data_IF_220067531511
#
_entry.id   IF_220067531511
#
_cell.length_a   1.000
_cell.length_b   1.000
_cell.length_c   1.000
_cell.angle_alpha   90.00
_cell.angle_beta   90.00
_cell.angle_gamma   90.00
#
_symmetry.space_group_name_H-M   'P 1'
#
loop_
_entity.id
_entity.type
_entity.pdbx_description
1 polymer ?
#
# COMPACT_ATOMS: atom_id res chain seq x y z
N UNK A 1 0.84 -7.08 -21.26
CA UNK A 1 0.12 -8.54 -20.11
C UNK A 1 0.08 -9.56 -20.68
N UNK A 2 0.65 -10.66 -20.58
CA UNK A 2 0.85 -11.71 -20.63
C UNK A 2 0.94 -12.76 -19.64
N UNK A 3 1.46 -12.23 -18.98
CA UNK A 3 2.16 -12.68 -17.44
C UNK A 3 0.92 -13.43 -16.53
N UNK A 4 -0.15 -13.30 -16.37
CA UNK A 4 -1.07 -13.94 -15.74
C UNK A 4 -1.33 -15.48 -16.78
N UNK A 5 -1.58 -14.90 -18.10
CA UNK A 5 -1.98 -16.40 -19.23
C UNK A 5 -1.11 -17.05 -18.65
N UNK A 6 0.74 -16.76 -19.41
CA UNK A 6 1.29 -17.92 -18.46
C UNK A 6 1.74 -18.49 -17.29
N UNK A 7 1.56 -17.69 -16.22
CA UNK A 7 0.50 -18.35 -14.87
C UNK A 7 -0.66 -19.06 -15.00
N UNK A 8 -1.46 -19.26 -15.81
CA UNK A 8 -2.83 -19.84 -15.78
C UNK A 8 -2.49 -20.84 -16.41
N UNK A 9 -1.74 -20.81 -17.58
CA UNK A 9 -1.50 -21.90 -18.52
C UNK A 9 -0.39 -23.34 -17.20
N UNK A 10 0.78 -22.89 -16.93
CA UNK A 10 1.15 -23.56 -15.97
C UNK A 10 0.86 -23.98 -14.43
N UNK A 11 -0.54 -23.05 -13.49
CA UNK A 11 -0.49 -23.32 -12.63
C UNK A 11 -1.64 -24.04 -13.10
N UNK A 12 -2.62 -24.06 -13.73
CA UNK A 12 -4.19 -24.55 -13.53
C UNK A 12 -4.37 -25.82 -14.80
N UNK A 13 -3.68 -25.56 -16.05
CA UNK A 13 -3.62 -26.37 -17.04
C UNK A 13 -2.62 -27.47 -17.00
N UNK A 14 -1.31 -27.32 -16.19
CA UNK A 14 -0.49 -28.43 -16.24
C UNK A 14 -0.99 -29.70 -15.31
N UNK A 15 -0.12 -30.36 -15.89
CA UNK A 15 -0.66 -31.96 -15.43
C UNK A 15 -0.98 -32.72 -13.80
N UNK A 16 0.07 -31.57 -12.76
CA UNK A 16 -0.34 -31.71 -11.67
C UNK A 16 0.02 -30.78 -10.65
N UNK A 17 -0.81 -29.96 -10.49
CA UNK A 17 -0.09 -28.91 -8.85
C UNK A 17 -1.65 -29.17 -8.18
N UNK A 18 -1.23 -29.54 -7.26
CA UNK A 18 -2.15 -29.49 -5.74
C UNK A 18 -2.16 -28.02 -4.76
N UNK A 19 -2.77 -27.32 -4.79
CA UNK A 19 -2.79 -26.34 -4.23
C UNK A 19 -3.09 -26.68 -2.74
N UNK A 20 -2.57 -26.35 -1.76
CA UNK A 20 -2.93 -26.55 -0.25
C UNK A 20 -2.65 -25.23 0.10
N UNK A 21 -3.60 -25.61 1.29
CA UNK A 21 -3.88 -24.27 2.04
C UNK A 21 -2.22 -23.53 2.73
N UNK A 22 -2.11 -22.82 2.84
CA UNK A 22 -0.58 -22.51 2.96
C UNK A 22 -0.78 -22.71 4.63
N UNK A 23 0.70 -23.22 5.56
CA UNK A 23 0.81 -23.49 6.42
C UNK A 23 1.56 -21.79 7.21
N UNK A 24 1.75 -21.18 8.93
CA UNK A 24 2.67 -19.85 8.82
C UNK A 24 4.13 -20.95 8.64
N UNK A 25 5.06 -19.91 8.48
CA UNK A 25 6.49 -20.83 7.86
C UNK A 25 7.61 -20.21 9.05
N UNK A 26 8.31 -21.03 9.62
CA UNK A 26 9.29 -20.40 10.01
C UNK A 26 10.07 -19.77 9.53
N UNK A 27 10.56 -18.31 9.69
CA UNK A 27 11.26 -17.85 8.23
C UNK A 27 13.15 -18.27 8.66
N UNK A 28 13.27 -19.33 9.33
CA UNK A 28 15.06 -19.73 10.01
C UNK A 28 14.56 -20.75 8.87
N UNK A 29 14.37 -21.69 9.30
CA UNK A 29 14.40 -23.19 8.55
C UNK A 29 13.23 -23.63 7.19
N UNK A 30 12.43 -22.34 7.02
CA UNK A 30 11.47 -22.26 5.74
C UNK A 30 10.13 -23.48 6.29
N UNK A 31 9.89 -24.36 7.47
CA UNK A 31 9.47 -25.48 7.44
C UNK A 31 8.08 -25.13 8.01
N UNK A 32 7.03 -26.11 7.88
CA UNK A 32 5.67 -25.11 8.95
C UNK A 32 5.86 -25.73 10.15
N UNK A 33 5.66 -23.99 10.68
CA UNK A 33 5.17 -23.65 12.47
C UNK A 33 4.10 -25.21 12.61
N UNK A 34 4.73 -25.35 14.06
CA UNK A 34 3.93 -26.19 14.39
C UNK A 34 2.86 -25.32 15.41
N UNK A 35 2.81 -24.31 15.19
CA UNK A 35 1.54 -23.35 15.92
C UNK A 35 0.63 -23.76 14.86
N UNK A 36 -0.72 -23.86 16.03
CA UNK A 36 -2.12 -23.78 15.67
C UNK A 36 -2.24 -23.58 14.25
N UNK A 37 -3.13 -23.60 13.37
CA UNK A 37 -3.79 -23.39 12.32
C UNK A 37 -4.55 -22.28 12.50
N UNK A 38 -3.63 -20.91 12.31
CA UNK A 38 -4.22 -19.22 12.28
C UNK A 38 -5.68 -19.20 11.37
N UNK A 39 -6.35 -19.20 11.75
CA UNK A 39 -7.79 -19.55 10.64
C UNK A 39 -7.70 -17.76 9.65
N UNK A 40 -7.47 -18.22 8.68
CA UNK A 40 -7.01 -17.16 8.41
C UNK A 40 -8.43 -16.48 6.98
N UNK A 41 -8.97 -15.71 7.91
CA UNK A 41 -10.36 -15.02 7.17
C UNK A 41 -10.48 -14.28 5.74
N UNK A 42 -10.44 -14.82 5.04
CA UNK A 42 -10.98 -14.34 3.96
C UNK A 42 -11.19 -13.17 3.61
N UNK A 43 -11.82 -13.07 4.41
CA UNK A 43 -12.56 -11.50 4.17
C UNK A 43 -12.15 -10.22 5.15
N UNK A 44 -11.13 -10.57 5.80
CA UNK A 44 -9.72 -9.82 6.51
C UNK A 44 -9.10 -9.37 4.58
N UNK A 45 -8.06 -10.57 4.54
CA UNK A 45 -7.31 -10.48 3.54
C UNK A 45 -7.53 -9.68 2.47
N UNK A 46 -8.87 -9.99 1.83
CA UNK A 46 -9.81 -8.98 0.42
C UNK A 46 -10.06 -7.77 1.18
N UNK A 47 -10.07 -6.99 2.50
CA UNK A 47 -10.16 -5.80 2.82
C UNK A 47 -8.74 -5.13 3.14
N UNK A 48 -7.58 -6.06 3.32
CA UNK A 48 -6.57 -5.53 3.32
C UNK A 48 -5.97 -4.86 1.72
N UNK A 49 -6.47 -5.61 0.75
CA UNK A 49 -6.09 -5.66 -0.50
C UNK A 49 -6.98 -4.69 -0.96
N UNK A 50 -7.96 -4.03 -0.57
CA UNK A 50 -8.62 -2.74 -0.90
C UNK A 50 -8.44 -1.61 -0.17
N UNK A 51 -7.92 -1.70 1.11
CA UNK A 51 -7.24 -0.47 1.77
C UNK A 51 -6.48 0.20 0.75
N UNK A 52 -6.77 1.53 1.05
CA UNK A 52 -6.06 3.06 0.38
C UNK A 52 -4.86 2.37 1.30
N UNK A 53 -3.63 2.01 0.83
CA UNK A 53 -2.66 1.92 1.58
C UNK A 53 -2.77 1.63 2.95
N UNK A 54 -2.77 0.56 3.22
CA UNK A 54 -2.53 0.48 4.97
C UNK A 54 -1.35 0.11 5.58
N UNK A 55 -0.36 0.81 4.88
CA UNK A 55 1.04 1.19 5.40
C UNK A 55 1.37 2.10 5.48
N UNK A 56 0.44 3.73 5.18
CA UNK A 56 0.16 4.45 5.62
C UNK A 56 -0.09 4.64 6.97
N UNK A 57 0.66 5.33 7.90
CA UNK A 57 0.04 5.25 9.72
C UNK A 57 0.32 6.83 9.70
N UNK A 58 -0.82 7.33 10.74
CA UNK A 58 -0.62 8.54 11.03
C UNK A 58 0.35 9.04 12.00
N UNK A 59 1.62 8.48 11.80
CA UNK A 59 3.23 7.97 12.56
C UNK A 59 3.78 8.73 11.60
N UNK A 60 4.64 9.89 12.71
CA UNK A 60 5.68 10.15 11.51
C UNK A 60 6.63 9.34 11.83
N UNK A 61 7.35 9.41 10.28
CA UNK A 61 8.77 8.40 10.25
C UNK A 61 9.74 8.63 10.90
N UNK A 62 10.63 7.69 11.34
CA UNK A 62 11.62 7.70 12.50
C UNK A 62 12.86 8.59 11.49
N UNK A 63 13.22 8.36 10.44
CA UNK A 63 14.06 8.97 9.74
C UNK A 63 13.89 9.46 8.25
N UNK A 64 12.83 10.42 8.10
CA UNK A 64 12.49 10.96 6.62
C UNK A 64 13.17 11.58 5.80
N UNK A 65 13.32 11.12 4.42
CA UNK A 65 14.38 11.28 3.52
C UNK A 65 13.89 13.40 3.54
N UNK A 66 12.72 13.60 3.61
CA UNK A 66 12.18 15.03 3.57
C UNK A 66 10.86 14.98 4.91
N UNK A 67 11.03 16.21 5.87
CA UNK A 67 9.87 16.37 5.77
C UNK A 67 9.11 17.90 5.10
N UNK A 68 7.71 17.45 4.85
CA UNK A 68 6.72 18.43 4.07
C UNK A 68 5.83 18.84 4.76
N UNK A 69 5.65 20.19 4.89
CA UNK A 69 4.25 20.68 4.84
C UNK A 69 3.65 21.06 4.01
N UNK A 70 2.73 21.19 3.56
CA UNK A 70 1.42 21.60 2.30
C UNK A 70 -0.04 22.37 2.99
N UNK A 71 0.29 23.63 2.00
CA UNK A 71 -0.81 23.97 2.80
C UNK A 71 -1.80 24.71 1.14
N UNK A 72 -2.67 24.72 1.38
CA UNK A 72 -3.80 25.02 0.39
C UNK A 72 -4.86 26.09 1.19
N UNK A 73 -4.82 27.36 0.38
CA UNK A 73 -6.07 28.69 0.68
C UNK A 73 -7.02 28.66 -0.83
N UNK A 74 -8.03 28.72 -0.45
CA UNK A 74 -9.14 29.06 -0.87
C UNK A 74 -10.33 29.93 -1.14
N UNK A 75 -10.09 30.86 -1.69
CA UNK A 75 -10.68 32.43 -0.97
C UNK A 75 -11.82 33.02 -2.29
N UNK A 76 -12.76 33.21 -2.18
CA UNK A 76 -13.78 34.20 -2.89
C UNK A 76 -13.03 36.05 -3.58
N UNK A 77 -12.34 36.51 -4.61
CA UNK A 77 -12.45 37.34 -4.35
C UNK A 77 -13.15 38.21 -6.14
N UNK A 78 -14.17 39.16 -5.85
CA UNK A 78 -15.12 39.70 -7.22
C UNK A 78 -16.07 38.50 -7.51
N UNK A 79 -16.79 37.68 -6.92
CA UNK A 79 -17.15 36.35 -7.39
C UNK A 79 -16.24 35.79 -7.72
N UNK A 80 -15.17 35.27 -7.88
CA UNK A 80 -14.36 34.24 -8.75
C UNK A 80 -13.64 33.90 -7.60
N UNK A 81 -13.43 32.24 -7.54
CA UNK A 81 -12.93 31.29 -6.66
C UNK A 81 -11.55 31.44 -7.17
N UNK A 82 -10.62 31.99 -6.17
CA UNK A 82 -9.07 31.41 -6.48
C UNK A 82 -8.65 30.17 -5.31
N UNK A 83 -7.76 29.39 -5.76
CA UNK A 83 -6.88 28.81 -4.99
C UNK A 83 -5.40 28.02 -5.32
N UNK A 84 -4.85 28.92 -4.08
CA UNK A 84 -3.71 28.70 -4.02
C UNK A 84 -2.86 27.54 -3.19
N UNK A 85 -1.83 27.20 -3.63
CA UNK A 85 -1.24 25.71 -2.86
C UNK A 85 0.57 26.19 -2.62
N UNK A 86 0.57 25.64 -2.13
CA UNK A 86 2.25 25.19 -1.41
C UNK A 86 2.69 24.14 -0.59
N UNK A 87 3.91 23.40 -1.05
CA UNK A 87 4.66 22.72 -0.39
C UNK A 87 6.14 23.06 0.19
N UNK A 88 6.23 22.93 1.17
CA UNK A 88 7.03 23.58 1.97
C UNK A 88 7.95 22.39 2.59
N UNK A 89 9.64 22.36 3.05
CA UNK A 89 10.19 21.96 3.80
C UNK A 89 10.66 22.73 4.93
N UNK A 90 12.11 22.42 5.77
CA UNK A 90 12.56 22.85 6.51
C UNK A 90 13.68 23.60 5.95
N UNK A 91 14.13 23.23 5.24
CA UNK A 91 14.88 24.19 4.03
C UNK A 91 13.89 25.01 2.94
N UNK A 92 12.44 25.27 3.29
CA UNK A 92 12.27 26.69 2.02
C UNK A 92 11.34 25.60 1.16
N UNK A 93 10.90 26.60 0.61
CA UNK A 93 9.71 26.45 -0.50
C UNK A 93 10.01 25.70 -1.89
N UNK A 94 9.40 24.58 -2.15
CA UNK A 94 9.88 23.28 -2.86
C UNK A 94 8.90 23.70 -4.36
N UNK A 95 7.41 24.08 -4.40
CA UNK A 95 7.24 24.39 -5.28
C UNK A 95 5.66 25.34 -4.47
N UNK A 96 5.07 26.27 -5.47
CA UNK A 96 3.94 26.77 -4.76
C UNK A 96 2.97 27.46 -6.17
N UNK A 97 1.59 27.28 -6.38
CA UNK A 97 1.31 28.11 -7.45
C UNK A 97 -0.25 28.51 -7.19
N UNK A 98 -0.81 29.58 -7.76
CA UNK A 98 -1.77 30.25 -7.04
C UNK A 98 -3.24 29.48 -7.86
#
# INVERSE_FOLDING_TARGET
>A
DNHLLKYQALLLEGPVLRLHTCATLNPVTFLPDNEEKTERNCQQVIAQTYATRGDLLEVPLTDPYLNLYTDGSSFVEKGLRKAEYAVVSDNGILESNP
#
